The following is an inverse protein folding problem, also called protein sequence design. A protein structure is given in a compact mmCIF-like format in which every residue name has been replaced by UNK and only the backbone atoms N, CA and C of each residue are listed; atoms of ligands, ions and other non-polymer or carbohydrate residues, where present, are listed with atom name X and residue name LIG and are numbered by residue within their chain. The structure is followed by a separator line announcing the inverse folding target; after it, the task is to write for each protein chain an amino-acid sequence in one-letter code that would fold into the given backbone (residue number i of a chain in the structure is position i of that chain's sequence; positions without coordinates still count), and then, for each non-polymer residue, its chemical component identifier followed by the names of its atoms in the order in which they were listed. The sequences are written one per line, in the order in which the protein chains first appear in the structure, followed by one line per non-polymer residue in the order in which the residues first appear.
data_IF_780634053150
#
_entry.id   IF_780634053150
#
_cell.length_a   1.000
_cell.length_b   1.000
_cell.length_c   1.000
_cell.angle_alpha   90.00
_cell.angle_beta   90.00
_cell.angle_gamma   90.00
#
_symmetry.space_group_name_H-M   'P 1'
#
loop_
_entity.id
_entity.type
_entity.pdbx_description
1 polymer ?
#
# COMPACT_ATOMS: atom_id res chain seq x y z
N UNK A 1 -0.73 3.03 12.59
CA UNK A 1 -0.23 2.04 12.00
C UNK A 1 0.37 3.50 10.94
N UNK A 2 1.86 3.36 10.50
CA UNK A 2 2.60 3.19 9.73
C UNK A 2 1.44 3.88 8.29
N UNK A 3 1.31 4.91 7.79
CA UNK A 3 0.63 5.16 6.72
C UNK A 3 1.27 4.31 5.55
N UNK A 4 0.69 2.98 5.15
CA UNK A 4 1.44 2.69 3.91
C UNK A 4 1.38 3.48 3.03
N UNK A 5 2.30 3.63 2.26
CA UNK A 5 2.48 5.05 1.32
C UNK A 5 2.05 4.90 -0.13
N UNK A 6 1.39 3.57 -0.08
CA UNK A 6 0.14 3.53 -1.09
C UNK A 6 -0.98 3.82 -1.08
N UNK A 7 -1.60 3.98 -0.29
CA UNK A 7 -2.95 4.35 0.77
C UNK A 7 -3.60 2.87 0.23
N UNK A 8 -2.99 2.00 -0.09
CA UNK A 8 -3.68 0.75 -0.98
C UNK A 8 -3.22 -0.61 0.29
N UNK A 9 -4.19 -1.45 0.31
CA UNK A 9 -3.73 -3.19 0.76
C UNK A 9 -2.66 -3.44 -0.36
N UNK A 10 -1.55 -4.56 0.36
CA UNK A 10 -0.73 -5.07 -0.17
C UNK A 10 -1.58 -6.00 -1.03
N UNK A 11 -2.52 -6.57 -0.60
CA UNK A 11 -3.71 -7.61 -1.18
C UNK A 11 -3.97 -7.09 -2.37
N UNK A 12 -4.95 -6.17 -2.61
CA UNK A 12 -5.78 -5.48 -3.70
C UNK A 12 -4.68 -5.26 -4.74
N UNK A 13 -3.41 -4.55 -4.25
CA UNK A 13 -2.34 -4.34 -5.51
C UNK A 13 -2.33 -5.91 -6.25
N UNK A 14 -1.60 -6.76 -5.34
CA UNK A 14 -1.12 -7.72 -6.26
C UNK A 14 -2.72 -8.64 -6.89
N UNK A 15 -4.01 -8.99 -6.12
CA UNK A 15 -5.15 -9.70 -6.81
C UNK A 15 -5.91 -8.62 -7.39
N UNK A 16 -6.31 -7.38 -7.51
CA UNK A 16 -7.27 -6.73 -7.99
C UNK A 16 -8.10 -6.17 -7.28
N UNK A 17 -8.77 -7.23 -5.87
CA UNK A 17 -9.24 -6.85 -5.15
C UNK A 17 -9.29 -7.12 -3.57
N UNK A 18 -9.46 -6.71 -2.36
CA UNK A 18 -9.77 -6.84 -0.99
C UNK A 18 -9.61 -8.33 -0.80
N UNK A 19 -9.28 -8.82 -0.03
CA UNK A 19 -9.41 -9.87 1.17
C UNK A 19 -10.66 -10.03 1.86
N UNK A 20 -11.46 -11.36 2.10
CA UNK A 20 -12.26 -11.23 3.13
C UNK A 20 -10.60 -11.93 4.04
N UNK A 21 -11.39 -11.45 5.33
CA UNK A 21 -10.59 -11.23 6.38
C UNK A 21 -11.26 -12.39 7.40
N UNK A 22 -9.94 -13.44 7.44
CA UNK A 22 -10.88 -14.57 8.27
C UNK A 22 -10.83 -14.40 9.71
N UNK A 23 -10.86 -13.65 10.46
CA UNK A 23 -11.58 -12.80 11.79
C UNK A 23 -12.62 -12.84 11.61
N UNK A 24 -13.23 -12.81 11.23
CA UNK A 24 -14.93 -12.27 10.86
C UNK A 24 -15.87 -13.80 10.70
N UNK A 25 -14.80 -15.37 10.93
CA UNK A 25 -15.12 -16.41 10.81
C UNK A 25 -15.80 -16.83 12.14
N UNK A 26 -15.79 -16.48 13.34
CA UNK A 26 -16.43 -16.77 14.98
C UNK A 26 -18.35 -16.20 14.54
N UNK A 27 -18.06 -14.92 14.01
CA UNK A 27 -19.59 -14.47 13.99
C UNK A 27 -19.82 -14.14 12.63
N UNK A 28 -21.14 -14.24 11.51
CA UNK A 28 -21.39 -13.90 10.56
C UNK A 28 -20.82 -12.31 10.19
N UNK A 29 -20.01 -11.75 9.49
CA UNK A 29 -19.83 -10.24 9.54
C UNK A 29 -21.10 -9.72 8.68
N UNK A 30 -21.26 -8.24 9.07
CA UNK A 30 -22.06 -7.59 8.10
C UNK A 30 -21.53 -7.59 6.50
N UNK A 31 -20.69 -8.17 5.92
CA UNK A 31 -20.32 -8.57 4.80
C UNK A 31 -21.68 -9.97 4.40
N UNK A 32 -20.78 -10.77 5.21
CA UNK A 32 -21.61 -12.27 4.80
C UNK A 32 -22.43 -12.21 5.16
N UNK A 33 -23.31 -11.31 6.01
CA UNK A 33 -25.22 -11.67 5.95
C UNK A 33 -25.64 -10.79 4.54
N UNK A 34 -24.87 -10.06 4.50
CA UNK A 34 -25.33 -9.26 2.69
C UNK A 34 -25.12 -9.65 1.58
N UNK A 35 -24.39 -10.82 1.97
CA UNK A 35 -24.07 -11.22 0.27
C UNK A 35 -24.70 -11.62 -0.15
N UNK A 36 -24.51 -11.07 -1.37
CA UNK A 36 -25.16 -11.07 -2.83
C UNK A 36 -24.46 -11.77 -3.93
N UNK A 37 -24.39 -12.30 -4.53
CA UNK A 37 -23.56 -13.04 -5.34
C UNK A 37 -23.09 -11.99 -6.82
N UNK A 38 -24.50 -11.73 -7.57
CA UNK A 38 -24.71 -10.79 -8.19
C UNK A 38 -24.17 -9.62 -8.23
N UNK A 39 -24.71 -8.75 -7.16
CA UNK A 39 -24.18 -7.28 -6.66
C UNK A 39 -22.35 -7.47 -6.16
N UNK A 40 -21.84 -8.78 -5.49
CA UNK A 40 -20.68 -8.61 -6.12
C UNK A 40 -19.76 -9.46 -6.80
N UNK A 41 -20.29 -9.83 -7.70
CA UNK A 41 -20.05 -10.10 -9.25
C UNK A 41 -19.83 -8.39 -10.56
N UNK A 42 -20.67 -7.73 -10.28
CA UNK A 42 -20.84 -6.61 -10.63
C UNK A 42 -19.77 -5.80 -9.66
N UNK A 43 -19.49 -5.44 -8.75
CA UNK A 43 -18.42 -5.27 -7.58
C UNK A 43 -17.28 -5.79 -8.11
N UNK A 44 -17.23 -6.77 -8.40
CA UNK A 44 -15.89 -7.21 -9.03
C UNK A 44 -15.14 -6.85 -10.40
N UNK A 45 -16.21 -6.75 -11.03
CA UNK A 45 -16.00 -6.38 -12.53
C UNK A 45 -15.24 -5.01 -12.65
N UNK A 46 -16.25 -3.99 -11.61
CA UNK A 46 -15.72 -2.56 -11.16
C UNK A 46 -14.32 -2.60 -11.16
N UNK A 47 -14.20 -3.32 -10.25
CA UNK A 47 -12.53 -3.27 -9.08
C UNK A 47 -11.56 -3.95 -10.33
N UNK A 48 -11.87 -4.78 -10.87
CA UNK A 48 -10.66 -5.09 -12.01
C UNK A 48 -10.52 -4.21 -13.35
N UNK A 49 -11.55 -3.36 -13.57
CA UNK A 49 -11.40 -2.28 -14.54
C UNK A 49 -10.85 -1.33 -13.92
N UNK A 50 -10.78 -1.09 -12.67
CA UNK A 50 -10.28 0.15 -12.07
C UNK A 50 -8.69 -0.01 -11.42
N UNK A 51 -8.70 -1.16 -11.87
CA UNK A 51 -7.41 -1.70 -10.93
C UNK A 51 -6.53 -0.94 -11.04
N UNK A 52 -5.60 -1.00 -12.73
CA UNK A 52 -4.92 -0.52 -13.13
C UNK A 52 -4.69 1.41 -12.60
N UNK A 53 -5.39 1.93 -12.78
CA UNK A 53 -5.68 3.47 -12.22
C UNK A 53 -4.91 3.30 -10.81
N UNK A 54 -5.55 2.28 -9.84
CA UNK A 54 -5.17 2.14 -8.03
C UNK A 54 -3.16 1.77 -7.95
N UNK A 55 -3.04 0.94 -9.15
CA UNK A 55 -1.91 0.34 -9.19
C UNK A 55 -0.90 1.78 -8.99
N UNK A 56 -1.59 2.39 -10.97
CA UNK A 56 -0.51 3.71 -10.84
C UNK A 56 -0.66 4.75 -9.95
N UNK A 57 -1.59 5.31 -9.57
CA UNK A 57 -1.67 5.76 -8.33
C UNK A 57 -1.14 5.43 -6.97
N UNK A 58 -1.01 4.09 -6.47
CA UNK A 58 0.28 3.49 -5.49
C UNK A 58 1.78 3.98 -6.21
N UNK A 59 1.80 3.88 -7.21
CA UNK A 59 3.03 3.89 -7.49
C UNK A 59 4.00 5.58 -7.29
N UNK A 60 2.79 6.46 -7.79
CA UNK A 60 2.61 7.41 -8.04
C UNK A 60 3.04 7.97 -6.07
N UNK A 61 2.38 7.48 -5.21
CA UNK A 61 2.48 8.12 -3.83
C UNK A 61 3.77 7.39 -3.12
N UNK A 62 3.83 5.94 -3.27
CA UNK A 62 5.24 5.67 -2.79
C UNK A 62 6.67 5.98 -3.65
N UNK A 63 6.47 6.65 -4.86
CA UNK A 63 7.70 7.32 -5.32
C UNK A 63 7.76 9.06 -4.62
N UNK A 64 6.97 9.37 -4.74
CA UNK A 64 6.53 10.49 -3.58
C UNK A 64 6.78 10.71 -2.38
N UNK A 65 6.67 9.46 -1.83
CA UNK A 65 7.01 9.00 0.35
C UNK A 65 8.58 8.81 -0.06
N UNK A 66 9.17 8.21 -1.24
CA UNK A 66 11.04 7.71 -0.80
C UNK A 66 11.45 8.89 -1.41
N UNK A 67 10.95 9.77 -2.25
CA UNK A 67 11.71 11.31 -2.14
C UNK A 67 11.77 11.58 -1.24
N UNK A 68 10.56 11.89 -0.77
CA UNK A 68 10.37 12.44 0.78
C UNK A 68 10.89 11.91 2.06
N UNK A 69 11.95 10.81 1.95
CA UNK A 69 12.12 10.45 3.04
C UNK A 69 14.08 10.53 2.51
N UNK A 70 13.92 10.31 0.95
CA UNK A 70 15.61 10.79 0.85
C UNK A 70 15.84 12.21 1.26
N UNK A 71 14.95 13.06 0.45
CA UNK A 71 14.94 14.19 1.36
C UNK A 71 15.75 14.66 2.67
N UNK A 72 14.81 13.66 3.58
CA UNK A 72 14.69 14.83 4.84
C UNK A 72 16.35 13.84 5.63
N UNK A 73 16.51 12.71 4.48
CA UNK A 73 18.13 11.77 4.83
C UNK A 73 19.19 12.48 4.46
N UNK A 74 19.35 13.54 3.54
CA UNK A 74 20.29 14.04 2.56
C UNK A 74 20.26 15.89 3.24
N UNK A 75 19.31 16.40 4.14
CA UNK A 75 19.07 16.89 4.90
C UNK A 75 19.93 17.05 6.06
N UNK A 76 19.97 15.74 6.63
CA UNK A 76 20.83 15.34 7.87
C UNK A 76 21.67 14.61 7.83
N UNK A 77 22.56 14.14 7.21
CA UNK A 77 23.78 13.79 6.91
C UNK A 77 24.65 15.10 6.58
N UNK A 78 25.43 15.16 7.73
CA UNK A 78 26.76 15.87 7.02
C UNK A 78 27.81 15.13 6.42
N UNK A 79 28.13 15.41 5.23
CA UNK A 79 29.40 14.52 4.48
C UNK A 79 30.49 14.64 5.29
N UNK A 80 31.36 13.40 5.83
CA UNK A 80 32.53 13.43 6.92
C UNK A 80 33.56 13.36 5.75
N UNK A 81 34.57 13.94 5.78
CA UNK A 81 35.75 13.07 4.68
C UNK A 81 36.93 12.68 6.01
N UNK A 82 37.71 11.62 5.68
CA UNK A 82 38.67 10.49 6.43
C UNK A 82 39.70 11.11 5.53
N UNK A 83 40.75 11.24 6.52
CA UNK A 83 42.24 11.44 6.16
C UNK A 83 43.10 9.79 6.96
N UNK A 84 44.19 9.90 5.88
CA UNK A 84 45.28 8.88 6.74
C UNK A 84 45.65 9.26 8.05
N UNK A 85 45.36 8.16 9.31
CA UNK A 85 45.46 8.53 10.35
C UNK A 85 44.28 8.76 11.14
N UNK A 86 43.22 9.13 10.31
CA UNK A 86 42.12 9.63 11.76
C UNK A 86 41.32 8.40 12.55
N UNK A 87 41.57 8.28 13.26
CA UNK A 87 40.17 7.58 14.23
C UNK A 87 39.12 7.62 14.31
N UNK A 88 38.28 6.28 13.69
CA UNK A 88 37.13 5.86 13.75
C UNK A 88 35.96 4.87 14.58
#
# INVERSE_FOLDING_TARGET
MPQSPTKETPFRLAYGTDAMISVEIGEPSLRQQQFNEQTNDEALNVELDLIDEVRDRALINMEACRARVARKHKTKVKPREFQPGDLV
#
